data_IF_677757725772
#
_entry.id   IF_677757725772
#
_cell.length_a   1.000
_cell.length_b   1.000
_cell.length_c   1.000
_cell.angle_alpha   90.00
_cell.angle_beta   90.00
_cell.angle_gamma   90.00
#
_symmetry.space_group_name_H-M   'P 1'
#
loop_
_entity.id
_entity.type
_entity.pdbx_description
1 polymer ?
#
# COMPACT_ATOMS: atom_id res chain seq x y z
N UNK A 1 64.64 -16.18 -42.28
CA UNK A 1 63.36 -16.45 -43.28
C UNK A 1 62.56 -17.54 -43.16
N UNK A 2 61.53 -17.27 -42.84
CA UNK A 2 60.66 -16.08 -43.96
C UNK A 2 59.34 -15.91 -42.76
N UNK A 3 58.49 -15.08 -42.99
CA UNK A 3 57.21 -14.47 -42.29
C UNK A 3 56.57 -14.83 -43.46
N UNK A 4 55.04 -15.58 -42.45
CA UNK A 4 54.09 -14.97 -43.50
C UNK A 4 52.75 -14.89 -42.10
N UNK A 5 52.30 -14.04 -42.03
CA UNK A 5 50.82 -13.68 -41.92
C UNK A 5 50.32 -13.77 -42.16
N UNK A 6 48.78 -14.81 -41.99
CA UNK A 6 47.33 -14.21 -42.45
C UNK A 6 46.48 -13.62 -41.33
N UNK A 7 46.06 -12.76 -41.27
CA UNK A 7 45.25 -12.25 -40.69
C UNK A 7 43.67 -12.06 -41.33
N UNK A 8 42.74 -12.65 -40.95
CA UNK A 8 41.36 -12.27 -41.25
C UNK A 8 40.45 -12.41 -40.18
N UNK A 9 39.80 -11.83 -39.92
CA UNK A 9 38.27 -11.11 -38.82
C UNK A 9 37.53 -12.78 -39.11
N UNK A 10 37.01 -13.46 -38.41
CA UNK A 10 35.36 -13.61 -38.36
C UNK A 10 34.90 -13.57 -36.49
N UNK A 11 34.14 -12.56 -36.20
CA UNK A 11 33.50 -13.44 -34.88
C UNK A 11 32.37 -14.25 -34.66
N UNK A 12 32.91 -15.47 -34.08
CA UNK A 12 31.95 -16.04 -33.72
C UNK A 12 30.94 -16.16 -32.65
N UNK A 13 29.81 -15.10 -33.28
CA UNK A 13 28.56 -14.56 -32.95
C UNK A 13 27.37 -15.62 -33.09
N UNK A 14 27.75 -16.94 -32.87
CA UNK A 14 26.40 -17.43 -33.23
C UNK A 14 25.17 -16.74 -32.32
N UNK A 15 24.54 -15.89 -32.55
CA UNK A 15 23.32 -15.24 -32.55
C UNK A 15 22.49 -15.82 -33.07
N UNK A 16 21.02 -15.71 -32.29
CA UNK A 16 20.14 -16.89 -32.26
C UNK A 16 20.23 -18.39 -32.12
N UNK A 17 19.73 -19.14 -31.11
CA UNK A 17 18.86 -19.34 -30.61
C UNK A 17 18.19 -19.58 -28.86
N UNK A 18 18.30 -18.97 -28.22
CA UNK A 18 18.08 -18.76 -26.77
C UNK A 18 16.79 -18.17 -26.16
N UNK A 19 15.90 -17.72 -27.60
CA UNK A 19 14.74 -17.46 -26.84
C UNK A 19 13.34 -18.16 -27.08
N UNK A 20 13.67 -19.46 -27.34
CA UNK A 20 12.78 -20.38 -27.13
C UNK A 20 12.83 -21.59 -25.69
N UNK A 21 13.74 -21.74 -25.36
CA UNK A 21 14.33 -22.29 -24.17
C UNK A 21 13.60 -21.42 -22.67
N UNK A 22 13.17 -20.63 -23.26
CA UNK A 22 12.76 -19.85 -21.40
C UNK A 22 11.28 -19.73 -21.32
N UNK A 23 10.93 -20.33 -22.21
CA UNK A 23 8.53 -20.10 -22.09
C UNK A 23 9.00 -21.30 -21.85
N UNK A 24 9.26 -22.68 -22.33
CA UNK A 24 9.36 -24.08 -21.90
C UNK A 24 9.32 -24.31 -20.14
N UNK A 25 10.39 -23.58 -19.85
CA UNK A 25 10.83 -23.61 -18.10
C UNK A 25 9.65 -22.83 -17.28
N UNK A 26 9.35 -21.91 -17.90
CA UNK A 26 8.38 -21.00 -17.31
C UNK A 26 6.77 -21.96 -17.12
N UNK A 27 6.66 -22.29 -18.14
CA UNK A 27 5.10 -23.42 -18.53
C UNK A 27 5.50 -24.69 -17.44
N UNK A 28 6.53 -24.98 -17.30
CA UNK A 28 6.78 -26.14 -16.43
C UNK A 28 6.79 -25.94 -14.94
N UNK A 29 7.21 -24.35 -14.35
CA UNK A 29 7.25 -23.95 -13.06
C UNK A 29 5.79 -23.62 -12.73
N UNK A 30 4.66 -23.07 -13.93
CA UNK A 30 3.27 -23.08 -13.59
C UNK A 30 2.74 -23.92 -13.67
N UNK A 31 2.93 -25.08 -14.11
CA UNK A 31 2.12 -26.51 -13.89
C UNK A 31 2.51 -27.11 -12.61
N UNK A 32 3.77 -26.85 -12.22
CA UNK A 32 3.62 -27.58 -10.83
C UNK A 32 3.62 -26.47 -9.63
N UNK A 33 3.41 -25.22 -9.86
CA UNK A 33 2.94 -24.53 -8.84
C UNK A 33 1.27 -24.28 -8.50
N UNK A 34 0.76 -24.60 -9.46
CA UNK A 34 -0.49 -25.00 -9.91
C UNK A 34 -1.00 -26.76 -9.21
N UNK A 35 -0.26 -27.54 -9.16
CA UNK A 35 -0.48 -28.84 -8.56
C UNK A 35 -0.17 -28.49 -7.04
N UNK A 36 0.85 -27.75 -6.39
CA UNK A 36 1.23 -27.18 -5.39
C UNK A 36 -0.33 -26.52 -4.42
N UNK A 37 -0.71 -25.35 -5.50
CA UNK A 37 -1.98 -24.61 -4.90
C UNK A 37 -3.47 -25.64 -4.74
N UNK A 38 -3.22 -26.97 -5.45
CA UNK A 38 -4.26 -27.51 -5.50
C UNK A 38 -4.18 -28.58 -3.89
N UNK A 39 -2.79 -28.87 -3.92
CA UNK A 39 -2.44 -29.74 -2.98
C UNK A 39 -3.03 -28.60 -1.90
N UNK A 40 -2.36 -27.71 -1.65
CA UNK A 40 -2.69 -26.56 -0.08
C UNK A 40 -3.70 -26.43 -0.13
N UNK A 41 -4.98 -26.27 -1.19
CA UNK A 41 -6.71 -26.16 -0.87
C UNK A 41 -6.97 -27.52 -0.24
N UNK A 42 -6.46 -28.39 -0.87
CA UNK A 42 -7.44 -30.07 -0.41
C UNK A 42 -7.07 -29.92 1.07
N UNK A 43 -5.81 -30.09 1.26
CA UNK A 43 -5.02 -29.89 2.61
C UNK A 43 -5.62 -28.86 3.61
N UNK A 44 -6.46 -27.85 3.53
CA UNK A 44 -6.92 -26.58 4.16
C UNK A 44 -8.90 -27.12 3.68
N UNK A 45 -8.96 -27.86 3.24
CA UNK A 45 -10.50 -28.31 2.79
C UNK A 45 -10.58 -29.31 3.78
N UNK A 46 -9.63 -30.35 3.99
CA UNK A 46 -9.52 -31.95 4.81
C UNK A 46 -9.03 -31.25 6.54
N UNK A 47 -8.65 -30.46 6.63
CA UNK A 47 -7.73 -30.19 8.00
C UNK A 47 -7.72 -28.69 8.21
N UNK A 48 -8.80 -28.28 8.39
CA UNK A 48 -8.48 -26.57 8.37
C UNK A 48 -7.96 -25.85 9.46
N UNK A 49 -8.20 -26.66 10.71
CA UNK A 49 -7.52 -26.17 12.41
C UNK A 49 -5.61 -26.36 12.17
N UNK A 50 -5.80 -28.01 10.92
CA UNK A 50 -4.04 -28.13 11.36
C UNK A 50 -3.66 -27.04 10.30
N UNK A 51 -4.49 -27.10 9.34
CA UNK A 51 -3.72 -26.29 8.06
C UNK A 51 -3.34 -24.67 8.26
N UNK A 52 -4.30 -23.69 9.14
CA UNK A 52 -4.22 -23.09 9.62
C UNK A 52 -3.19 -22.30 10.84
N UNK A 53 -2.26 -23.52 11.94
CA UNK A 53 -1.64 -23.24 12.43
C UNK A 53 -0.12 -23.13 11.74
N UNK A 54 0.14 -24.54 10.68
CA UNK A 54 1.09 -24.47 9.91
C UNK A 54 0.99 -23.61 8.64
N UNK A 55 0.73 -22.85 8.04
CA UNK A 55 0.14 -22.16 6.97
C UNK A 55 1.12 -21.11 7.03
N UNK A 56 1.09 -20.16 8.46
CA UNK A 56 1.90 -18.96 8.67
C UNK A 56 3.72 -19.49 8.62
N UNK A 57 3.82 -20.53 9.39
CA UNK A 57 5.06 -21.27 8.89
C UNK A 57 5.49 -21.62 7.63
N UNK A 58 4.70 -22.18 6.53
CA UNK A 58 4.82 -22.76 5.52
C UNK A 58 5.31 -21.00 4.58
N UNK A 59 4.62 -20.31 4.89
CA UNK A 59 4.72 -18.74 4.19
C UNK A 59 6.25 -18.24 4.30
N UNK A 60 6.75 -18.10 5.92
CA UNK A 60 7.90 -18.06 6.50
C UNK A 60 8.64 -18.71 5.64
N UNK A 61 9.09 -19.85 5.60
CA UNK A 61 9.73 -20.45 4.54
C UNK A 61 10.24 -20.33 3.69
N UNK A 62 8.68 -20.66 2.68
CA UNK A 62 9.29 -20.41 1.41
C UNK A 62 9.33 -18.83 1.26
N UNK A 63 9.29 -17.97 1.55
CA UNK A 63 10.03 -16.74 1.19
C UNK A 63 11.00 -16.54 1.70
N UNK A 64 11.86 -17.32 2.94
CA UNK A 64 12.91 -16.98 3.34
C UNK A 64 13.95 -17.77 2.42
N UNK A 65 13.58 -18.93 1.98
CA UNK A 65 14.07 -19.63 0.54
C UNK A 65 14.13 -18.96 -1.12
N UNK A 66 13.14 -18.22 -0.68
CA UNK A 66 13.22 -17.05 -1.93
C UNK A 66 14.09 -16.13 -1.91
N UNK A 67 14.31 -15.56 -0.98
CA UNK A 67 14.83 -13.64 -0.87
C UNK A 67 16.22 -13.99 0.24
N UNK A 68 16.27 -15.34 0.92
CA UNK A 68 17.33 -15.31 2.05
C UNK A 68 16.91 -14.73 3.31
N UNK A 69 18.35 -14.76 3.87
CA UNK A 69 17.95 -14.15 5.55
C UNK A 69 18.20 -12.56 5.44
N UNK A 70 16.55 -12.00 5.16
CA UNK A 70 16.58 -10.43 5.41
C UNK A 70 15.70 -10.32 7.06
N UNK A 71 16.39 -9.86 7.96
CA UNK A 71 16.04 -9.63 9.39
C UNK A 71 14.55 -9.08 9.48
N UNK A 72 14.57 -7.92 8.62
CA UNK A 72 13.64 -6.46 8.38
C UNK A 72 12.73 -7.25 7.49
N UNK A 73 12.66 -8.03 6.49
CA UNK A 73 11.51 -8.49 6.33
C UNK A 73 11.00 -9.60 6.52
N UNK A 74 11.51 -10.62 7.47
CA UNK A 74 11.00 -11.64 8.42
C UNK A 74 10.54 -10.69 9.60
N UNK A 75 10.83 -9.90 9.99
CA UNK A 75 10.13 -9.49 11.28
C UNK A 75 8.78 -8.26 10.90
N UNK A 76 8.83 -7.84 9.71
CA UNK A 76 7.37 -7.62 8.69
C UNK A 76 6.47 -8.60 8.60
N UNK A 77 6.90 -9.61 8.23
CA UNK A 77 6.09 -10.33 7.47
C UNK A 77 5.39 -11.30 8.53
N UNK A 78 6.61 -11.90 9.58
CA UNK A 78 5.78 -12.10 10.73
C UNK A 78 5.14 -11.12 11.99
N UNK A 79 5.20 -9.91 11.94
CA UNK A 79 3.58 -8.83 12.03
C UNK A 79 2.54 -8.84 11.46
N UNK A 80 3.25 -8.82 10.02
CA UNK A 80 1.79 -8.90 9.34
C UNK A 80 1.52 -10.29 9.32
N UNK A 81 1.75 -11.50 9.42
CA UNK A 81 0.63 -12.92 9.89
C UNK A 81 0.52 -12.88 11.29
N UNK A 82 1.08 -12.15 12.42
CA UNK A 82 -0.13 -12.21 13.23
C UNK A 82 -0.93 -11.46 13.37
N UNK A 83 -0.85 -9.96 13.28
CA UNK A 83 -1.24 -8.53 13.62
C UNK A 83 -2.36 -7.91 12.28
N UNK A 84 -1.46 -7.89 11.33
CA UNK A 84 -1.83 -6.76 9.75
C UNK A 84 -2.26 -7.37 9.38
N UNK A 85 -2.52 -9.08 8.72
CA UNK A 85 -3.16 -9.01 7.79
C UNK A 85 -4.39 -9.06 7.61
N UNK A 86 -5.06 -9.38 8.45
CA UNK A 86 -6.76 -8.22 8.72
C UNK A 86 -7.20 -6.96 8.15
N UNK A 87 -6.01 -6.10 7.82
CA UNK A 87 -5.93 -4.94 7.31
C UNK A 87 -5.03 -4.40 6.22
N UNK A 88 -4.13 -5.44 5.72
CA UNK A 88 -3.53 -5.26 5.02
C UNK A 88 -3.38 -6.48 3.86
N UNK A 89 -3.13 -5.94 2.59
CA UNK A 89 -2.74 -6.43 1.83
C UNK A 89 -1.61 -7.56 1.12
N UNK A 90 -1.59 -8.87 1.54
CA UNK A 90 0.13 -9.64 1.19
C UNK A 90 0.76 -9.17 0.32
N UNK A 91 0.08 -8.32 -0.79
CA UNK A 91 1.34 -7.60 -1.50
C UNK A 91 1.98 -5.98 -1.09
N UNK A 92 1.23 -5.56 0.00
CA UNK A 92 2.47 -4.25 0.69
C UNK A 92 3.06 -4.83 1.84
N UNK A 93 3.26 -6.39 2.10
CA UNK A 93 4.58 -6.27 2.67
C UNK A 93 5.49 -6.73 1.86
N UNK A 94 5.29 -7.20 0.88
CA UNK A 94 6.58 -7.25 -0.23
C UNK A 94 7.20 -6.05 -0.33
N UNK A 95 8.40 -5.80 -0.41
CA UNK A 95 9.75 -5.06 -0.91
C UNK A 95 9.14 -4.71 -2.12
N UNK A 96 8.16 -3.97 -2.72
CA UNK A 96 8.32 -3.33 -4.07
C UNK A 96 10.07 -2.80 -3.55
N UNK A 97 10.55 -3.16 -4.90
CA UNK A 97 12.22 -3.43 -4.55
C UNK A 97 13.23 -2.46 -3.96
N UNK A 98 13.61 -2.58 -3.03
CA UNK A 98 14.53 -1.34 -2.33
C UNK A 98 14.38 0.14 -2.63
N UNK A 99 14.17 0.38 -4.09
CA UNK A 99 13.61 1.73 -4.85
C UNK A 99 12.38 1.44 -4.16
N UNK A 100 11.76 2.14 -2.38
CA UNK A 100 10.92 3.01 -2.57
C UNK A 100 10.29 3.57 -4.00
N UNK A 101 9.25 3.48 -4.89
CA UNK A 101 9.21 3.96 -5.82
C UNK A 101 8.69 5.64 -5.28
N UNK A 102 10.29 6.21 -5.47
CA UNK A 102 9.69 7.51 -5.23
C UNK A 102 8.39 8.16 -5.71
N UNK A 103 8.03 8.19 -4.32
CA UNK A 103 5.99 8.71 -4.71
C UNK A 103 6.41 9.70 -5.81
N UNK A 104 6.03 9.72 -6.82
CA UNK A 104 5.90 9.76 -7.80
C UNK A 104 5.57 11.77 -7.26
N UNK A 105 6.44 12.73 -7.29
CA UNK A 105 6.11 13.95 -6.77
C UNK A 105 5.06 14.44 -7.67
N UNK A 106 4.16 14.18 -7.05
CA UNK A 106 2.60 14.84 -7.51
C UNK A 106 2.51 16.04 -7.57
N UNK A 107 2.54 17.01 -8.78
CA UNK A 107 1.92 18.14 -9.43
C UNK A 107 1.39 18.47 -8.34
N UNK A 108 1.31 19.35 -7.21
CA UNK A 108 0.53 19.91 -6.28
C UNK A 108 -0.49 20.94 -7.61
N UNK A 109 -1.93 20.71 -7.63
CA UNK A 109 -2.91 20.90 -8.61
C UNK A 109 -2.41 22.89 -8.51
N UNK A 110 -2.16 23.14 -9.64
CA UNK A 110 -1.86 24.89 -9.60
C UNK A 110 -3.68 25.66 -8.85
N UNK A 111 -3.64 25.65 -7.88
CA UNK A 111 -4.67 26.41 -7.09
C UNK A 111 -5.28 27.44 -7.66
N UNK A 112 -4.64 28.36 -8.84
CA UNK A 112 -4.93 29.46 -9.65
C UNK A 112 -5.98 28.42 -10.81
N UNK A 113 -6.42 27.50 -11.31
CA UNK A 113 -7.18 27.08 -11.63
C UNK A 113 -8.37 26.02 -11.33
N UNK A 114 -8.30 26.23 -9.91
CA UNK A 114 -9.24 25.28 -9.15
C UNK A 114 -10.38 26.25 -9.28
N UNK A 115 -11.68 26.20 -8.91
CA UNK A 115 -12.78 26.50 -8.38
C UNK A 115 -12.70 27.77 -6.49
N UNK A 116 -12.92 28.09 -6.59
CA UNK A 116 -12.83 29.75 -5.23
C UNK A 116 -12.70 28.32 -4.05
N UNK A 117 -13.71 27.68 -3.72
CA UNK A 117 -14.21 26.87 -2.85
C UNK A 117 -13.39 25.91 -2.39
N UNK A 118 -12.28 24.89 -3.29
CA UNK A 118 -11.56 23.71 -3.88
C UNK A 118 -10.17 24.73 -3.47
N UNK A 119 -9.74 25.73 -3.89
CA UNK A 119 -9.01 26.80 -3.54
C UNK A 119 -8.34 26.81 -2.30
N UNK A 120 -9.78 27.68 -1.70
CA UNK A 120 -9.83 27.91 -0.51
C UNK A 120 -9.14 26.42 0.66
N UNK A 121 -10.03 25.88 0.74
CA UNK A 121 -9.71 24.22 1.41
C UNK A 121 -8.73 23.99 1.14
N UNK A 122 -7.83 23.52 0.28
CA UNK A 122 -6.04 23.16 0.24
C UNK A 122 -5.21 24.69 0.60
N UNK A 123 -5.94 26.02 0.83
CA UNK A 123 -4.92 26.97 1.33
C UNK A 123 -5.22 26.74 2.95
N UNK A 124 -6.39 26.17 3.27
CA UNK A 124 -6.78 25.91 5.00
C UNK A 124 -5.49 24.62 5.18
N UNK A 125 -5.87 23.46 4.06
CA UNK A 125 -5.24 22.41 3.97
C UNK A 125 -3.69 22.63 4.55
N UNK A 126 -3.35 23.71 3.77
CA UNK A 126 -1.56 24.08 3.58
C UNK A 126 -0.84 24.38 5.03
N UNK A 127 -1.95 25.54 5.68
CA UNK A 127 -2.12 25.86 6.60
C UNK A 127 -1.96 25.40 8.26
N UNK A 128 -3.44 24.57 8.05
CA UNK A 128 -3.16 23.18 8.73
C UNK A 128 -2.19 21.90 8.90
N UNK A 129 -1.90 21.86 7.78
CA UNK A 129 -0.32 20.69 7.85
C UNK A 129 0.78 21.56 7.65
N UNK A 130 0.56 22.93 8.32
CA UNK A 130 2.33 23.09 7.63
C UNK A 130 3.52 22.54 9.02
N UNK A 131 4.64 22.95 8.81
CA UNK A 131 5.72 22.34 9.86
C UNK A 131 6.12 21.40 10.13
N UNK A 132 7.01 20.74 10.75
CA UNK A 132 7.57 19.90 10.87
C UNK A 132 6.66 18.72 11.45
N UNK A 133 6.53 18.06 10.76
CA UNK A 133 5.26 16.76 10.78
C UNK A 133 5.66 15.80 12.76
N UNK A 134 6.72 15.60 12.68
CA UNK A 134 7.29 14.96 13.80
C UNK A 134 6.82 15.17 15.26
N UNK A 135 6.94 16.83 15.04
CA UNK A 135 6.34 17.86 16.01
C UNK A 135 4.65 18.00 16.08
N UNK A 136 4.17 17.24 15.32
CA UNK A 136 2.23 17.60 15.34
C UNK A 136 1.74 16.67 16.50
N UNK A 137 1.02 17.28 17.07
CA UNK A 137 0.12 16.86 18.23
C UNK A 137 -1.10 15.53 17.15
N UNK A 138 -1.57 14.60 18.42
CA UNK A 138 -2.19 13.23 17.60
C UNK A 138 -2.86 13.71 16.98
N UNK A 139 -4.14 14.77 17.44
CA UNK A 139 -5.03 15.09 16.85
C UNK A 139 -4.88 15.79 15.15
N UNK A 140 -3.88 16.33 15.22
CA UNK A 140 -3.23 17.22 13.53
C UNK A 140 -2.63 15.75 13.07
N UNK A 141 -1.84 14.96 13.41
CA UNK A 141 -1.38 13.61 12.77
C UNK A 141 -2.62 12.81 12.63
N UNK A 142 -3.49 12.26 13.16
CA UNK A 142 -4.84 11.65 12.74
C UNK A 142 -5.52 12.05 11.98
N UNK A 143 -5.74 13.48 11.70
CA UNK A 143 -6.49 14.09 11.00
C UNK A 143 -5.65 13.86 9.28
N UNK A 144 -4.26 14.17 9.40
CA UNK A 144 -3.45 13.68 8.16
C UNK A 144 -3.53 12.39 8.00
N UNK A 145 -3.41 11.34 8.66
CA UNK A 145 -3.06 10.36 8.23
C UNK A 145 -4.77 9.24 7.65
N UNK A 146 -5.78 9.90 8.56
CA UNK A 146 -7.26 9.38 7.93
C UNK A 146 -7.66 10.16 6.45
N UNK A 147 -6.88 11.53 6.60
CA UNK A 147 -7.73 12.13 4.95
C UNK A 147 -6.70 11.56 4.08
N UNK A 148 -5.05 11.27 3.97
CA UNK A 148 -4.58 11.12 3.04
C UNK A 148 -4.80 9.15 2.85
N UNK A 149 -5.32 8.84 3.77
CA UNK A 149 -5.73 7.16 3.33
C UNK A 149 -7.12 7.11 2.63
N UNK A 150 -8.12 8.12 3.32
CA UNK A 150 -8.93 8.05 2.24
C UNK A 150 -9.02 8.66 0.71
N UNK A 151 -8.34 9.81 0.81
CA UNK A 151 -7.94 10.03 -0.05
C UNK A 151 -7.61 9.32 -1.63
N UNK A 152 -6.58 8.69 -0.93
CA UNK A 152 -5.99 7.56 -1.71
C UNK A 152 -6.74 6.32 -2.19
N UNK A 153 -7.71 5.94 -1.61
CA UNK A 153 -8.35 5.02 -2.29
C UNK A 153 -10.22 5.69 -2.76
N UNK A 154 -9.80 7.04 -2.74
CA UNK A 154 -11.14 7.90 -3.18
C UNK A 154 -12.33 6.75 -2.62
N UNK A 155 -13.42 7.08 -4.10
CA UNK A 155 -14.52 6.42 -3.77
C UNK A 155 -14.40 4.42 -2.92
N UNK A 156 -13.80 4.02 -3.00
CA UNK A 156 -13.55 2.64 -3.02
C UNK A 156 -13.38 2.73 -1.16
N UNK A 157 -13.17 3.18 -0.69
CA UNK A 157 -13.01 3.74 0.46
C UNK A 157 -12.39 3.28 1.70
N UNK A 158 -11.95 3.23 3.04
CA UNK A 158 -11.03 2.25 3.75
C UNK A 158 -11.95 2.08 5.07
N UNK A 159 -11.77 0.21 5.09
CA UNK A 159 -12.53 0.12 6.19
C UNK A 159 -11.75 0.62 7.70
N UNK A 160 -12.82 0.72 8.95
CA UNK A 160 -12.42 0.89 10.05
C UNK A 160 -11.35 0.26 10.71
N UNK A 161 -10.89 -0.57 10.61
CA UNK A 161 -9.92 -1.50 11.26
C UNK A 161 -8.79 -0.95 10.53
N UNK A 162 -8.38 -0.81 9.01
CA UNK A 162 -7.67 -0.31 8.78
C UNK A 162 -7.10 1.03 9.33
N UNK A 163 -7.99 2.05 9.19
CA UNK A 163 -7.59 3.35 9.61
C UNK A 163 -7.46 3.14 11.43
N UNK A 164 -7.54 2.51 11.89
CA UNK A 164 -7.57 2.05 13.79
C UNK A 164 -6.77 1.81 13.62
N UNK A 165 -6.06 0.57 13.06
CA UNK A 165 -4.26 0.32 12.69
C UNK A 165 -3.57 1.10 12.46
N UNK A 166 -3.62 1.83 11.51
CA UNK A 166 -2.51 2.75 10.67
C UNK A 166 -2.50 3.97 11.94
N UNK A 167 -3.30 4.55 12.81
CA UNK A 167 -3.07 5.13 14.23
C UNK A 167 -2.74 4.98 14.96
N UNK A 168 -2.52 3.52 15.12
CA UNK A 168 -1.54 3.53 16.33
C UNK A 168 -2.39 3.04 17.38
N UNK A 169 -3.90 2.88 17.20
CA UNK A 169 -5.21 2.42 18.33
C UNK A 169 -5.07 1.56 18.69
N UNK A 170 -4.36 0.47 18.72
CA UNK A 170 -4.43 -0.85 19.56
C UNK A 170 -5.45 -1.73 18.61
N UNK A 171 -5.19 -3.06 18.55
CA UNK A 171 -5.89 -4.28 18.09
C UNK A 171 -7.85 -4.11 18.18
N UNK A 172 -9.04 -4.18 17.94
CA UNK A 172 -9.64 -4.06 18.05
C UNK A 172 -10.40 -5.33 19.51
N UNK A 173 -9.57 -5.55 20.29
CA UNK A 173 -9.97 -6.82 21.03
C UNK A 173 -10.74 -6.13 22.14
N UNK A 174 -10.39 -5.02 22.87
CA UNK A 174 -11.38 -4.88 24.12
C UNK A 174 -11.60 -3.52 24.18
N UNK A 175 -13.09 -3.08 23.46
CA UNK A 175 -13.67 -2.13 23.65
C UNK A 175 -13.12 -0.99 22.66
N UNK A 176 -13.73 -0.86 20.68
CA UNK A 176 -13.37 -0.24 20.04
C UNK A 176 -13.88 0.90 19.80
N UNK A 177 -14.20 1.61 21.12
CA UNK A 177 -14.74 2.93 21.21
C UNK A 177 -13.49 4.07 20.87
N UNK A 178 -12.79 3.74 20.91
CA UNK A 178 -11.46 4.83 21.13
C UNK A 178 -11.01 5.39 19.79
N UNK A 179 -10.99 4.17 18.48
CA UNK A 179 -10.62 3.91 17.84
C UNK A 179 -11.59 4.80 16.36
N UNK A 180 -13.03 4.80 16.60
CA UNK A 180 -14.17 5.05 15.91
C UNK A 180 -14.30 6.49 16.69
N UNK A 181 -14.24 6.73 17.51
CA UNK A 181 -14.38 8.29 18.29
C UNK A 181 -13.06 9.13 17.42
N UNK A 182 -11.60 8.55 17.59
CA UNK A 182 -11.07 9.65 17.00
C UNK A 182 -11.26 9.46 15.37
N UNK A 183 -11.47 9.01 14.70
CA UNK A 183 -12.14 9.09 13.26
C UNK A 183 -13.07 9.60 12.92
N UNK A 184 -13.93 10.02 13.92
CA UNK A 184 -15.45 10.72 13.51
C UNK A 184 -14.90 11.98 14.12
N UNK A 185 -13.97 12.15 15.02
CA UNK A 185 -13.25 13.87 15.49
C UNK A 185 -12.62 14.37 14.87
N UNK A 186 -11.77 13.44 13.74
CA UNK A 186 -10.72 14.05 12.87
C UNK A 186 -11.76 14.55 11.88
N UNK A 187 -12.14 13.29 11.07
CA UNK A 187 -13.94 13.79 10.22
C UNK A 187 -14.52 14.95 10.19
N UNK A 188 -14.99 15.27 11.61
CA UNK A 188 -15.45 16.07 12.04
C UNK A 188 -14.74 17.62 11.80
N UNK A 189 -13.52 17.71 12.55
CA UNK A 189 -12.57 18.09 12.17
C UNK A 189 -12.32 18.48 10.83
N UNK A 190 -12.14 18.27 10.07
CA UNK A 190 -11.84 17.86 8.87
C UNK A 190 -13.05 18.54 7.69
N UNK A 191 -14.23 18.02 7.89
CA UNK A 191 -15.50 18.95 8.04
C UNK A 191 -15.87 20.02 7.57
N UNK A 192 -15.15 20.46 9.18
CA UNK A 192 -15.57 22.16 9.23
C UNK A 192 -14.67 23.17 8.64
N UNK A 193 -13.23 22.47 8.27
CA UNK A 193 -12.43 23.11 7.44
C UNK A 193 -12.36 23.36 5.96
N UNK A 194 -13.67 22.38 5.60
CA UNK A 194 -13.99 22.48 4.43
C UNK A 194 -14.92 22.66 3.68
N UNK A 195 -16.03 23.09 4.86
CA UNK A 195 -17.40 24.19 4.23
C UNK A 195 -17.16 25.22 3.14
N UNK A 196 -17.90 25.11 1.84
CA UNK A 196 -18.66 24.53 1.97
C UNK A 196 -18.91 23.32 1.50
N UNK A 197 -17.30 22.45 0.81
CA UNK A 197 -17.33 21.27 0.52
C UNK A 197 -18.00 20.27 1.16
N UNK A 198 -18.61 18.95 0.61
CA UNK A 198 -18.52 17.96 1.09
C UNK A 198 -17.49 16.88 0.91
N UNK A 199 -17.14 16.65 2.12
CA UNK A 199 -15.50 15.90 2.03
C UNK A 199 -16.11 13.84 1.55
N UNK A 200 -16.93 13.64 2.37
CA UNK A 200 -17.07 12.19 3.08
C UNK A 200 -18.25 12.00 2.64
N UNK A 201 -18.38 11.25 1.69
CA UNK A 201 -19.76 9.79 1.60
C UNK A 201 -20.23 9.15 3.02
N UNK A 202 -21.71 8.83 3.68
CA UNK A 202 -21.86 8.36 4.48
C UNK A 202 -21.29 6.91 4.72
N UNK A 203 -20.72 6.59 5.51
CA UNK A 203 -19.71 5.28 5.92
C UNK A 203 -20.97 4.06 6.03
N UNK A 204 -20.91 2.89 5.12
CA UNK A 204 -21.70 2.16 5.25
C UNK A 204 -20.80 0.77 6.02
N UNK A 205 -21.57 -0.31 6.36
CA UNK A 205 -20.69 -1.32 7.19
C UNK A 205 -20.79 -1.26 8.49
N UNK A 206 -20.20 -2.29 8.83
CA UNK A 206 -20.13 -2.20 10.76
C UNK A 206 -19.16 -2.78 11.16
N UNK A 207 -19.28 -2.42 12.46
CA UNK A 207 -17.79 -2.42 13.16
C UNK A 207 -16.54 -2.03 12.54
N UNK A 208 -15.20 -2.98 12.53
CA UNK A 208 -13.94 -2.73 11.83
C UNK A 208 -14.43 -3.03 10.64
N UNK A 209 -15.06 -3.78 10.38
CA UNK A 209 -15.51 -3.57 8.54
C UNK A 209 -16.34 -2.31 8.14
N UNK A 210 -16.51 -1.51 9.09
CA UNK A 210 -16.96 0.00 8.59
C UNK A 210 -16.60 0.65 7.47
N UNK A 211 -17.18 0.93 6.24
CA UNK A 211 -15.99 1.61 5.07
C UNK A 211 -16.61 3.55 5.30
N UNK A 212 -15.16 3.86 4.95
CA UNK A 212 -15.58 5.10 5.00
C UNK A 212 -15.03 5.58 3.43
N UNK A 213 -15.25 6.92 2.67
CA UNK A 213 -14.90 7.29 1.67
C UNK A 213 -14.96 8.62 1.39
N UNK A 214 -14.17 9.28 0.58
CA UNK A 214 -14.67 10.17 -0.02
C UNK A 214 -16.47 10.18 -0.70
N UNK A 215 -16.82 11.60 -0.50
CA UNK A 215 -18.29 12.08 -1.52
C UNK A 215 -17.52 11.89 -2.55
N UNK A 216 -16.62 12.30 -3.36
CA UNK A 216 -16.60 12.83 -4.69
C UNK A 216 -14.97 12.52 -4.87
N UNK A 217 -14.62 12.03 -6.23
CA UNK A 217 -13.70 11.30 -7.11
C UNK A 217 -12.73 12.17 -7.24
N UNK A 218 -13.48 13.36 -7.71
CA UNK A 218 -12.22 14.81 -8.28
C UNK A 218 -11.74 15.11 -7.20
N UNK A 219 -12.39 15.80 -5.54
CA UNK A 219 -11.77 15.77 -4.68
C UNK A 219 -11.22 15.34 -4.22
N UNK A 220 -10.86 13.53 -4.15
CA UNK A 220 -10.58 12.86 -3.56
C UNK A 220 -9.10 12.68 -4.13
N UNK A 221 -8.83 12.95 -5.39
CA UNK A 221 -7.47 12.71 -6.33
C UNK A 221 -7.02 14.54 -6.37
N UNK A 222 -7.41 15.57 -6.11
CA UNK A 222 -6.69 16.45 -5.65
C UNK A 222 -6.43 16.43 -4.70
N UNK A 223 -7.03 15.66 -3.01
CA UNK A 223 -6.44 16.17 -2.15
C UNK A 223 -5.48 14.78 -1.46
N UNK A 224 -5.51 13.97 -2.79
CA UNK A 224 -4.18 12.71 -2.92
C UNK A 224 -3.21 13.52 -3.21
N UNK A 225 -3.56 14.38 -4.08
CA UNK A 225 -1.88 14.90 -4.42
C UNK A 225 -1.29 15.95 -3.71
N UNK A 226 -2.46 16.87 -3.02
CA UNK A 226 -1.77 17.28 -1.90
C UNK A 226 -1.27 17.00 -0.88
N UNK A 227 -1.82 15.33 -0.35
CA UNK A 227 -1.16 14.97 0.81
C UNK A 227 0.03 14.38 0.54
N UNK A 228 0.39 13.49 -0.90
CA UNK A 228 1.59 13.04 -1.16
C UNK A 228 2.78 13.80 -1.87
N UNK A 229 2.21 15.17 -2.03
CA UNK A 229 3.25 16.25 -1.87
C UNK A 229 3.94 17.14 -0.19
N UNK A 230 3.29 16.97 0.51
CA UNK A 230 3.24 16.94 1.82
C UNK A 230 5.04 16.01 2.25
N UNK A 231 5.80 16.39 3.13
CA UNK A 231 6.65 15.82 3.83
C UNK A 231 6.25 14.40 4.71
N UNK A 232 4.94 15.17 5.70
CA UNK A 232 4.29 14.04 6.38
C UNK A 232 3.53 13.18 5.65
N UNK A 233 3.88 12.71 4.63
CA UNK A 233 2.98 11.54 3.10
C UNK A 233 3.73 10.73 4.11
N UNK A 234 4.83 10.21 4.31
CA UNK A 234 5.79 9.37 5.22
C UNK A 234 4.89 8.43 6.29
N UNK A 235 4.39 9.66 6.71
CA UNK A 235 2.92 8.87 7.76
C UNK A 235 2.05 8.11 7.38
N UNK A 236 1.59 7.92 5.63
CA UNK A 236 0.70 7.08 4.89
C UNK A 236 1.10 5.79 4.66
N UNK A 237 -0.15 4.73 4.56
CA UNK A 237 0.36 3.61 3.91
C UNK A 237 1.22 3.66 2.35
N UNK A 238 1.90 2.88 2.31
CA UNK A 238 2.50 2.52 0.68
C UNK A 238 1.39 2.56 0.15
N UNK A 239 1.38 3.42 -1.19
CA UNK A 239 0.28 3.29 -2.13
C UNK A 239 0.38 1.84 -2.61
N UNK A 240 -0.70 1.23 -3.47
CA UNK A 240 -0.56 0.26 -3.77
C UNK A 240 -1.28 0.84 -5.42
N UNK A 241 -1.62 2.00 -5.40
CA UNK A 241 -2.19 2.54 -6.58
C UNK A 241 -1.68 3.44 -7.55
N UNK A 242 -0.65 3.55 -8.16
CA UNK A 242 -0.24 4.51 -8.93
C UNK A 242 0.52 3.36 -9.81
N UNK A 243 0.26 2.34 -10.63
CA UNK A 243 0.55 2.15 -11.99
C UNK A 243 -0.65 2.34 -12.70
N UNK A 244 -1.00 3.51 -13.56
CA UNK A 244 -1.66 2.81 -14.89
C UNK A 244 -0.80 2.77 -16.20
#
# INVERSE_FOLDING_TARGET
MNTNQINKKEPCYTSDDNRLSMTSSQESHKVRNQKFLKALQTLAEQDPEGFSSVAPELIKRSVWNWRGADPFFAERLSNWLETAHKWSEFKEILPKDAHMNRRKVAVIPQIKNLPREQALFLEKLTERFSGDHSRWDASKRDQFTILGMLALEGKAGVPQGRLVHYLGLGEPGDGGLPGSNAIRAAKIALSRSSKPLTLWAPASGNGSQRMHSFADATLAEMVARFVLTQPAAILLPPSTSLES
#
